data_IF_751409084452
#
_entry.id   IF_751409084452
#
_cell.length_a   1.000
_cell.length_b   1.000
_cell.length_c   1.000
_cell.angle_alpha   90.00
_cell.angle_beta   90.00
_cell.angle_gamma   90.00
#
_symmetry.space_group_name_H-M   'P 1'
#
loop_
_entity.id
_entity.type
_entity.pdbx_description
1 polymer ?
#
# COMPACT_ATOMS: atom_id res chain seq x y z
N UNK A 1 -45.13 40.75 -13.74
CA UNK A 1 -44.98 40.10 -12.54
C UNK A 1 -43.90 38.59 -12.57
N UNK A 2 -43.09 38.65 -11.47
CA UNK A 2 -42.46 37.33 -11.68
C UNK A 2 -43.30 36.36 -10.73
N UNK A 3 -43.34 35.07 -11.82
CA UNK A 3 -43.68 33.53 -11.15
C UNK A 3 -43.40 33.59 -9.83
N UNK A 4 -44.24 33.10 -8.34
CA UNK A 4 -43.43 32.99 -7.21
C UNK A 4 -42.75 31.58 -6.95
N UNK A 5 -41.95 31.61 -6.05
CA UNK A 5 -40.83 30.24 -6.31
C UNK A 5 -41.87 29.25 -6.08
N UNK A 6 -41.20 27.80 -6.65
CA UNK A 6 -42.37 26.74 -6.56
C UNK A 6 -42.05 26.35 -4.64
N UNK A 7 -43.18 25.32 -4.16
CA UNK A 7 -43.11 24.75 -3.15
C UNK A 7 -42.31 23.47 -3.34
N UNK A 8 -41.30 23.49 -2.30
CA UNK A 8 -40.12 22.57 -2.39
C UNK A 8 -40.62 20.99 -2.82
N UNK A 9 -41.80 20.90 -2.51
CA UNK A 9 -42.39 19.68 -2.65
C UNK A 9 -42.96 19.23 -4.25
N UNK A 10 -43.16 20.16 -5.01
CA UNK A 10 -43.47 20.29 -6.40
C UNK A 10 -42.06 20.26 -7.12
N UNK A 11 -40.72 21.07 -6.71
CA UNK A 11 -39.77 20.72 -7.40
C UNK A 11 -39.43 19.22 -7.06
N UNK A 12 -39.33 18.77 -5.80
CA UNK A 12 -39.11 17.37 -5.16
C UNK A 12 -39.55 16.43 -6.77
N UNK A 13 -41.27 16.49 -7.10
CA UNK A 13 -42.25 15.93 -7.95
C UNK A 13 -41.41 16.25 -9.39
N UNK A 14 -40.73 17.11 -9.72
CA UNK A 14 -41.02 17.54 -11.09
C UNK A 14 -39.56 16.98 -11.31
N UNK A 15 -38.40 17.28 -10.48
CA UNK A 15 -36.76 16.24 -10.64
C UNK A 15 -36.82 15.08 -9.99
N UNK A 16 -37.95 14.67 -10.06
CA UNK A 16 -38.09 12.71 -9.20
C UNK A 16 -37.42 12.21 -7.94
N UNK A 17 -37.36 13.38 -6.97
CA UNK A 17 -36.40 13.37 -5.76
C UNK A 17 -37.55 13.48 -4.79
N UNK A 18 -37.10 12.93 -3.73
CA UNK A 18 -37.67 12.74 -2.38
C UNK A 18 -36.80 13.90 -1.58
N UNK A 19 -38.32 14.65 -0.98
CA UNK A 19 -37.76 16.31 0.24
C UNK A 19 -36.78 15.42 1.05
N UNK A 20 -36.85 14.11 1.36
CA UNK A 20 -35.55 13.92 2.16
C UNK A 20 -33.93 14.09 1.92
N UNK A 21 -34.36 13.54 0.50
CA UNK A 21 -33.03 13.38 -0.07
C UNK A 21 -32.48 14.92 -0.45
N UNK A 22 -33.54 15.84 -0.77
CA UNK A 22 -33.73 17.66 -1.15
C UNK A 22 -32.87 18.01 -0.13
N UNK A 23 -33.03 17.95 1.45
CA UNK A 23 -32.89 18.14 2.40
C UNK A 23 -31.61 17.85 2.93
N UNK A 24 -30.91 16.80 2.55
CA UNK A 24 -29.80 15.75 2.70
C UNK A 24 -28.79 16.22 1.76
N UNK A 25 -28.61 16.70 0.51
CA UNK A 25 -27.96 17.61 -0.70
C UNK A 25 -28.31 19.10 0.15
N UNK A 26 -29.10 19.18 0.34
CA UNK A 26 -28.86 20.91 1.00
C UNK A 26 -28.47 21.41 2.48
N UNK A 27 -28.46 20.27 3.36
CA UNK A 27 -27.80 20.45 4.17
C UNK A 27 -25.98 19.96 3.53
N UNK A 28 -25.57 19.13 2.42
CA UNK A 28 -24.30 19.14 2.31
C UNK A 28 -23.72 20.26 1.81
N UNK A 29 -24.10 20.87 0.63
CA UNK A 29 -24.09 21.51 -0.24
C UNK A 29 -24.42 23.23 -0.55
N UNK A 30 -25.52 23.24 0.21
CA UNK A 30 -26.36 24.14 0.54
C UNK A 30 -25.82 25.47 0.58
N UNK A 31 -26.23 26.89 0.29
CA UNK A 31 -24.50 28.16 0.39
C UNK A 31 -23.52 27.80 -0.12
N UNK A 32 -23.32 26.82 -0.58
CA UNK A 32 -21.71 25.93 -2.04
C UNK A 32 -22.26 26.89 -3.45
N UNK A 33 -21.51 27.72 -3.97
CA UNK A 33 -21.78 27.89 -5.72
C UNK A 33 -21.33 26.31 -6.01
N UNK A 34 -22.24 26.56 -7.48
CA UNK A 34 -22.14 25.62 -7.99
C UNK A 34 -20.75 25.60 -8.90
N UNK A 35 -19.49 26.16 -8.82
CA UNK A 35 -18.67 25.97 -9.77
C UNK A 35 -17.75 25.19 -8.30
N UNK A 36 -17.90 25.47 -7.12
CA UNK A 36 -17.35 24.85 -6.00
C UNK A 36 -17.77 23.11 -5.36
N UNK A 37 -18.81 23.39 -5.83
CA UNK A 37 -19.28 21.72 -5.79
C UNK A 37 -18.82 20.92 -6.72
N UNK A 38 -18.90 21.12 -8.17
CA UNK A 38 -18.02 20.68 -9.12
C UNK A 38 -16.75 20.48 -8.65
N UNK A 39 -16.21 21.67 -8.29
CA UNK A 39 -14.59 21.23 -7.53
C UNK A 39 -14.46 19.84 -6.92
N UNK A 40 -15.31 20.17 -5.66
CA UNK A 40 -15.17 19.26 -4.40
C UNK A 40 -15.45 17.79 -5.36
N UNK A 41 -16.60 17.62 -6.08
CA UNK A 41 -16.76 16.20 -6.62
C UNK A 41 -15.67 15.53 -7.44
N UNK A 42 -14.66 16.67 -8.46
CA UNK A 42 -13.93 16.19 -8.74
C UNK A 42 -12.85 15.93 -8.00
N UNK A 43 -12.39 16.20 -6.58
CA UNK A 43 -11.61 16.24 -5.84
C UNK A 43 -11.75 14.65 -4.86
N UNK A 44 -13.08 14.81 -4.81
CA UNK A 44 -13.57 13.50 -4.34
C UNK A 44 -13.41 12.18 -4.94
N UNK A 45 -13.32 11.89 -6.40
CA UNK A 45 -13.34 10.94 -7.07
C UNK A 45 -11.78 10.79 -7.93
N UNK A 46 -10.91 12.51 -7.67
CA UNK A 46 -9.20 11.59 -8.02
C UNK A 46 -9.09 11.13 -6.43
N UNK A 47 -9.58 11.49 -5.62
CA UNK A 47 -8.59 11.16 -4.02
C UNK A 47 -9.70 9.35 -3.73
N UNK A 48 -10.32 9.48 -3.98
CA UNK A 48 -10.67 7.70 -4.01
C UNK A 48 -10.17 6.99 -5.71
N UNK A 49 -9.84 7.39 -7.02
CA UNK A 49 -8.86 6.92 -7.73
C UNK A 49 -7.65 6.67 -7.13
N UNK A 50 -6.58 7.59 -6.58
CA UNK A 50 -5.55 7.61 -6.18
C UNK A 50 -5.31 6.78 -4.50
N UNK A 51 -6.11 6.75 -3.65
CA UNK A 51 -6.26 5.87 -2.44
C UNK A 51 -6.43 4.11 -3.13
N UNK A 52 -7.20 3.99 -4.13
CA UNK A 52 -7.14 2.66 -4.53
C UNK A 52 -6.07 2.28 -5.48
N UNK A 53 -5.25 3.30 -5.98
CA UNK A 53 -4.04 2.93 -6.64
C UNK A 53 -2.97 3.49 -5.69
N UNK A 54 -3.22 3.67 -5.22
CA UNK A 54 -2.34 3.46 -3.41
C UNK A 54 -2.54 2.15 -3.20
N UNK A 55 -3.30 2.08 -2.54
CA UNK A 55 -3.12 0.59 -2.03
C UNK A 55 -3.05 -0.42 -3.15
N UNK A 56 -2.85 -0.56 -4.17
CA UNK A 56 -2.61 -1.69 -4.94
C UNK A 56 -1.35 -2.11 -5.53
N UNK A 57 -0.62 -0.55 -5.07
CA UNK A 57 0.93 -0.17 -5.37
C UNK A 57 1.89 -1.26 -3.69
N UNK A 58 0.86 -0.61 -2.61
CA UNK A 58 1.45 -1.34 -1.61
C UNK A 58 1.27 -2.41 -1.54
N UNK A 59 -0.14 -3.22 -1.89
CA UNK A 59 0.16 -4.68 -1.60
C UNK A 59 1.41 -5.36 -2.85
N UNK A 60 1.63 -5.10 -4.18
CA UNK A 60 2.58 -5.28 -4.51
C UNK A 60 3.69 -5.01 -4.55
N UNK A 61 4.16 -3.77 -3.70
CA UNK A 61 5.27 -4.05 -2.98
C UNK A 61 5.88 -4.91 -2.01
N UNK A 62 4.67 -4.90 -1.16
CA UNK A 62 4.89 -5.67 -0.11
C UNK A 62 4.56 -7.09 -0.60
N UNK A 63 3.93 -7.86 -1.77
CA UNK A 63 4.34 -8.97 -2.53
C UNK A 63 6.07 -9.52 -2.67
N UNK A 64 6.36 -7.92 -3.57
CA UNK A 64 7.79 -7.85 -3.89
C UNK A 64 8.89 -7.72 -2.81
N UNK A 65 8.48 -7.87 -1.76
CA UNK A 65 9.93 -7.50 -0.86
C UNK A 65 9.62 -8.55 0.10
N UNK A 66 7.92 -9.58 0.20
CA UNK A 66 8.20 -10.97 0.74
C UNK A 66 8.82 -11.99 -0.27
N UNK A 67 8.87 -12.10 -1.51
CA UNK A 67 9.78 -12.51 -2.22
C UNK A 67 10.99 -12.77 -2.08
N UNK A 68 11.24 -11.35 -2.27
CA UNK A 68 13.08 -11.11 -1.92
C UNK A 68 14.00 -11.56 -0.73
N UNK A 69 13.04 -11.27 0.31
CA UNK A 69 13.59 -11.63 1.64
C UNK A 69 13.25 -13.28 1.65
N UNK A 70 12.12 -14.23 0.88
CA UNK A 70 12.44 -15.27 0.39
C UNK A 70 13.68 -15.76 0.63
N UNK A 71 13.80 -15.07 -0.72
CA UNK A 71 15.06 -15.72 -2.10
C UNK A 71 16.48 -15.43 -1.44
N UNK A 72 16.78 -13.71 -0.26
CA UNK A 72 17.86 -13.87 0.84
C UNK A 72 17.83 -14.79 1.43
N UNK A 73 17.15 -14.97 1.90
CA UNK A 73 17.19 -16.70 3.12
C UNK A 73 17.62 -17.86 2.75
N UNK A 74 17.15 -18.10 1.21
CA UNK A 74 17.60 -19.17 0.97
C UNK A 74 18.95 -19.13 0.46
N UNK A 75 19.37 -17.98 -0.37
CA UNK A 75 20.80 -17.69 -0.62
C UNK A 75 21.68 -18.13 0.92
N UNK A 76 21.25 -17.26 2.08
CA UNK A 76 21.79 -17.73 3.30
C UNK A 76 21.89 -18.69 3.80
N UNK A 77 21.15 -19.56 3.92
CA UNK A 77 21.10 -21.12 3.90
C UNK A 77 21.67 -21.85 2.79
N UNK A 78 21.91 -21.88 1.78
CA UNK A 78 23.00 -22.36 0.71
C UNK A 78 24.62 -21.90 1.50
N UNK A 79 24.77 -20.84 1.34
CA UNK A 79 25.92 -20.46 2.04
C UNK A 79 26.72 -21.28 3.37
N UNK A 80 25.67 -21.32 4.61
CA UNK A 80 26.22 -22.02 5.57
C UNK A 80 25.80 -23.66 5.53
N UNK A 81 25.51 -24.29 4.50
CA UNK A 81 25.14 -25.76 4.03
C UNK A 81 26.45 -26.00 3.54
N UNK A 82 27.39 -24.88 2.54
CA UNK A 82 28.50 -25.22 1.84
C UNK A 82 29.92 -25.18 2.62
N UNK A 83 29.67 -24.81 3.46
CA UNK A 83 31.10 -24.81 4.68
C UNK A 83 31.84 -26.11 4.54
N UNK A 84 32.93 -26.63 4.19
CA UNK A 84 33.66 -27.87 4.99
C UNK A 84 34.04 -27.61 6.26
N UNK A 85 33.71 -28.71 6.83
CA UNK A 85 34.15 -28.98 8.02
C UNK A 85 35.43 -29.25 8.22
N UNK A 86 36.33 -27.60 8.69
CA UNK A 86 37.44 -28.50 8.44
C UNK A 86 38.16 -29.36 9.29
N UNK A 87 38.59 -30.96 9.07
CA UNK A 87 39.09 -31.76 10.01
C UNK A 87 40.36 -31.28 10.62
N UNK A 88 40.56 -31.00 11.96
CA UNK A 88 41.77 -30.31 12.49
C UNK A 88 42.36 -31.34 13.05
N UNK A 89 42.90 -32.51 12.05
CA UNK A 89 43.12 -33.51 12.36
C UNK A 89 44.82 -33.84 11.59
N UNK A 90 45.41 -33.01 10.84
CA UNK A 90 46.90 -33.27 10.55
C UNK A 90 47.63 -31.93 10.41
N UNK A 91 48.02 -31.20 11.01
CA UNK A 91 49.48 -31.60 11.12
C UNK A 91 49.83 -31.58 12.53
N UNK A 92 50.67 -32.56 13.47
CA UNK A 92 51.55 -32.28 14.87
C UNK A 92 53.06 -33.59 14.57
N UNK A 93 53.26 -32.89 13.39
CA UNK A 93 54.78 -34.12 13.33
C UNK A 93 55.43 -33.01 12.47
N UNK A 94 56.36 -32.40 12.85
CA UNK A 94 57.41 -31.75 12.37
C UNK A 94 58.59 -31.36 14.13
N UNK A 95 59.51 -32.34 14.60
CA UNK A 95 60.00 -31.66 16.05
C UNK A 95 60.06 -33.25 16.22
N UNK A 96 60.91 -34.35 15.87
CA UNK A 96 62.01 -35.38 16.35
C UNK A 96 63.22 -35.05 15.70
N UNK A 97 64.20 -34.54 15.46
CA UNK A 97 65.90 -34.82 15.46
C UNK A 97 66.52 -34.94 16.49
N UNK A 98 66.91 -36.40 16.37
CA UNK A 98 67.49 -36.89 17.43
C UNK A 98 69.45 -35.97 17.20
N UNK A 99 69.82 -35.64 18.61
CA UNK A 99 71.23 -35.72 19.00
C UNK A 99 71.80 -37.02 19.23
N UNK A 100 73.27 -37.36 18.26
CA UNK A 100 74.76 -38.26 18.67
C UNK A 100 74.36 -39.54 18.21
N UNK A 101 75.29 -40.14 17.67
CA UNK A 101 76.84 -40.10 17.86
C UNK A 101 77.98 -40.96 16.80
N UNK A 102 78.77 -40.48 16.60
CA UNK A 102 80.16 -41.38 16.53
C UNK A 102 81.10 -40.03 16.13
#
# INVERSE_FOLDING_TARGET
>A
MSKPPLPIAEVCRKHGVSTALFYKYKAKFGGMDVSDARKLKAFEDENARLKKLLAEQMLDNAMLRGINAKNVDARRQKASRGAPVRDARRERAAGVFHFGHR
#
